data_IF_611299841131
#
_entry.id   IF_611299841131
#
_cell.length_a   1.000
_cell.length_b   1.000
_cell.length_c   1.000
_cell.angle_alpha   90.00
_cell.angle_beta   90.00
_cell.angle_gamma   90.00
#
_symmetry.space_group_name_H-M   'P 1'
#
loop_
_entity.id
_entity.type
_entity.pdbx_description
1 polymer ?
#
# COMPACT_ATOMS: atom_id res chain seq x y z
N UNK A 1 -61.45 34.44 -28.28
CA UNK A 1 -61.62 35.53 -27.32
C UNK A 1 -59.78 36.38 -27.57
N UNK A 2 -59.66 37.18 -27.90
CA UNK A 2 -59.58 38.69 -27.83
C UNK A 2 -58.26 39.01 -27.17
N UNK A 3 -57.21 39.07 -28.21
CA UNK A 3 -56.75 40.74 -28.73
C UNK A 3 -55.66 40.66 -27.29
N UNK A 4 -54.17 41.11 -27.55
CA UNK A 4 -53.14 41.67 -27.92
C UNK A 4 -53.88 43.04 -27.89
N UNK A 5 -53.05 44.00 -27.17
CA UNK A 5 -52.92 45.54 -27.44
C UNK A 5 -51.43 45.53 -27.66
N UNK A 6 -51.19 46.33 -28.68
CA UNK A 6 -49.78 46.75 -28.51
C UNK A 6 -50.18 48.18 -28.58
N UNK A 7 -49.34 49.66 -28.08
CA UNK A 7 -49.11 50.81 -28.80
C UNK A 7 -47.64 51.08 -28.86
N UNK A 8 -47.07 51.37 -29.77
CA UNK A 8 -46.21 51.94 -30.34
C UNK A 8 -45.62 52.97 -29.69
N UNK A 9 -43.96 52.68 -29.99
CA UNK A 9 -42.91 53.77 -30.88
C UNK A 9 -43.03 55.17 -30.59
N UNK A 10 -41.74 55.26 -30.40
CA UNK A 10 -40.67 56.36 -30.85
C UNK A 10 -39.56 55.90 -30.84
N UNK A 11 -38.69 56.35 -32.09
CA UNK A 11 -37.74 56.02 -32.40
C UNK A 11 -36.62 56.99 -32.35
N UNK A 12 -35.48 57.08 -32.26
CA UNK A 12 -34.59 57.54 -32.32
C UNK A 12 -32.64 55.98 -32.09
N UNK A 13 -32.12 56.41 -33.30
CA UNK A 13 -31.32 55.43 -33.43
C UNK A 13 -30.13 56.12 -34.46
N UNK A 14 -29.21 56.45 -33.37
CA UNK A 14 -27.81 56.70 -33.46
C UNK A 14 -26.90 56.41 -32.01
N UNK A 15 -25.70 55.93 -31.66
CA UNK A 15 -24.59 55.75 -32.66
C UNK A 15 -23.67 54.54 -31.83
N UNK A 16 -23.14 53.04 -32.76
CA UNK A 16 -22.72 52.02 -32.49
C UNK A 16 -21.47 52.28 -31.68
N UNK A 17 -20.93 53.20 -31.51
CA UNK A 17 -19.73 53.71 -30.97
C UNK A 17 -19.30 54.34 -29.72
N UNK A 18 -19.80 53.86 -28.68
CA UNK A 18 -19.91 53.77 -27.51
C UNK A 18 -19.08 52.89 -26.44
N UNK A 19 -18.05 52.66 -26.25
CA UNK A 19 -17.33 52.00 -25.68
C UNK A 19 -17.72 52.32 -24.16
N UNK A 20 -18.33 51.89 -23.83
CA UNK A 20 -18.41 51.82 -22.20
C UNK A 20 -17.12 51.27 -21.44
N UNK A 21 -16.02 51.34 -21.39
CA UNK A 21 -15.24 50.71 -20.07
C UNK A 21 -15.82 50.70 -19.11
N UNK A 22 -16.50 49.20 -18.55
CA UNK A 22 -17.42 49.02 -17.28
C UNK A 22 -16.31 48.11 -16.52
N UNK A 23 -15.81 48.85 -15.46
CA UNK A 23 -15.51 48.35 -14.68
C UNK A 23 -14.55 47.25 -14.36
N UNK A 24 -13.55 46.95 -14.40
CA UNK A 24 -12.52 45.84 -13.59
C UNK A 24 -13.72 45.17 -12.61
N UNK A 25 -13.57 44.38 -12.55
CA UNK A 25 -13.95 42.93 -11.70
C UNK A 25 -14.00 41.91 -12.21
N UNK A 26 -12.27 41.71 -12.00
CA UNK A 26 -11.67 40.55 -12.03
C UNK A 26 -12.11 40.03 -10.43
N UNK A 27 -13.33 39.33 -10.27
CA UNK A 27 -13.10 38.42 -9.18
C UNK A 27 -12.62 37.20 -9.53
N UNK A 28 -11.36 37.64 -9.19
CA UNK A 28 -10.05 36.39 -8.95
C UNK A 28 -10.92 35.30 -7.60
N UNK A 29 -12.22 34.82 -8.09
CA UNK A 29 -12.32 33.46 -7.02
C UNK A 29 -10.82 32.65 -6.91
N UNK A 30 -10.04 33.11 -5.72
CA UNK A 30 -9.22 32.71 -4.92
C UNK A 30 -9.50 31.37 -4.91
N UNK A 31 -9.24 30.46 -6.09
CA UNK A 31 -8.73 29.32 -5.09
C UNK A 31 -8.05 29.06 -4.10
N UNK A 32 -8.53 28.78 -3.17
CA UNK A 32 -7.16 28.63 -1.99
C UNK A 32 -6.89 27.56 -2.79
N UNK A 33 -5.29 27.76 -2.93
CA UNK A 33 -4.29 26.75 -3.11
C UNK A 33 -4.61 25.82 -1.73
N UNK A 34 -4.98 25.01 -2.13
CA UNK A 34 -4.85 24.15 -0.80
C UNK A 34 -3.07 22.83 -0.91
N UNK A 35 -2.69 23.67 -0.37
CA UNK A 35 -0.54 23.29 -0.05
C UNK A 35 -1.31 21.96 0.77
N UNK A 36 -0.62 20.79 0.54
CA UNK A 36 -0.38 19.32 1.11
C UNK A 36 1.07 19.00 0.89
N UNK A 37 1.47 19.30 2.45
CA UNK A 37 2.68 19.17 2.70
C UNK A 37 3.10 17.32 3.02
N UNK A 38 3.78 16.59 2.36
CA UNK A 38 3.98 15.29 3.08
C UNK A 38 5.45 15.12 3.85
N UNK A 39 5.07 14.93 5.14
CA UNK A 39 6.58 14.82 6.13
C UNK A 39 6.64 13.37 6.82
N UNK A 40 8.03 13.03 6.90
CA UNK A 40 8.67 11.67 7.06
C UNK A 40 8.96 12.00 8.73
N UNK A 41 8.70 11.48 9.70
CA UNK A 41 8.49 11.46 11.04
C UNK A 41 9.42 9.99 11.54
N UNK A 42 10.29 10.10 12.43
CA UNK A 42 10.10 8.54 13.36
C UNK A 42 8.93 8.55 14.01
N UNK A 43 8.66 6.66 14.05
CA UNK A 43 7.77 6.60 14.62
C UNK A 43 7.44 7.21 16.28
N UNK A 44 6.52 7.88 16.88
CA UNK A 44 5.92 8.57 18.13
C UNK A 44 4.96 7.36 19.16
N UNK A 45 5.85 6.87 20.04
CA UNK A 45 4.87 6.14 20.59
C UNK A 45 3.73 6.84 21.18
N UNK A 46 3.23 7.80 21.36
CA UNK A 46 2.60 8.89 22.34
C UNK A 46 1.49 9.08 21.13
N UNK A 47 1.89 8.89 20.26
CA UNK A 47 1.02 9.26 19.03
C UNK A 47 0.13 8.49 17.87
N UNK A 48 1.55 7.67 17.46
CA UNK A 48 1.15 6.78 16.23
C UNK A 48 0.54 5.32 16.73
N UNK A 49 0.18 5.21 17.67
CA UNK A 49 0.03 3.48 18.01
C UNK A 49 -1.68 3.25 17.35
N UNK A 50 -2.61 4.29 17.31
CA UNK A 50 -3.81 4.24 16.35
C UNK A 50 -3.64 3.99 15.03
N UNK A 51 -2.77 5.02 14.11
CA UNK A 51 -2.41 5.08 12.83
C UNK A 51 -1.40 3.63 12.45
N UNK A 52 -0.83 3.31 12.88
CA UNK A 52 0.35 1.94 13.16
C UNK A 52 -1.32 0.82 13.03
N UNK A 53 -1.82 0.93 14.32
CA UNK A 53 -2.54 -0.52 14.17
C UNK A 53 -3.94 -0.16 13.33
N UNK A 54 -4.00 0.79 12.43
CA UNK A 54 -5.17 0.82 11.15
C UNK A 54 -4.22 0.15 9.99
N UNK A 55 -3.53 0.95 9.84
CA UNK A 55 -3.03 0.58 8.65
C UNK A 55 -1.81 -0.73 8.71
N UNK A 56 -1.53 -1.74 9.70
CA UNK A 56 -1.46 -3.16 9.74
C UNK A 56 -2.45 -3.80 9.72
N UNK A 57 -3.81 -3.56 10.41
CA UNK A 57 -4.97 -4.15 9.62
C UNK A 57 -5.49 -4.01 8.39
N UNK A 58 -5.30 -3.11 8.09
CA UNK A 58 -4.98 -2.70 6.36
C UNK A 58 -4.21 -3.43 5.56
N UNK A 59 -3.35 -4.15 5.98
CA UNK A 59 -2.17 -4.73 5.59
C UNK A 59 -2.74 -6.12 5.35
N UNK A 60 -2.47 -6.77 6.43
CA UNK A 60 -3.28 -7.90 6.52
C UNK A 60 -4.47 -8.44 6.40
N UNK A 61 -5.84 -7.18 5.54
CA UNK A 61 -6.99 -7.03 5.15
C UNK A 61 -7.98 -8.04 6.76
N UNK A 62 -8.60 -8.74 6.11
CA UNK A 62 -9.62 -9.46 6.92
C UNK A 62 -9.07 -10.88 7.34
N UNK A 63 -7.47 -10.68 7.42
CA UNK A 63 -6.64 -11.94 8.31
C UNK A 63 -6.40 -10.56 9.35
N UNK A 64 -6.24 -9.89 9.44
CA UNK A 64 -6.08 -8.80 10.66
C UNK A 64 -6.32 -9.28 11.93
N UNK A 65 -7.92 -9.93 11.60
CA UNK A 65 -8.52 -10.31 12.83
C UNK A 65 -7.55 -12.09 13.65
N UNK A 66 -6.58 -12.16 12.84
CA UNK A 66 -6.20 -13.54 13.33
C UNK A 66 -5.25 -13.39 14.04
N UNK A 67 -4.58 -11.79 14.25
CA UNK A 67 -3.28 -11.49 14.69
C UNK A 67 -3.81 -10.71 16.04
N UNK A 68 -3.15 -10.68 17.11
CA UNK A 68 -3.10 -9.26 17.83
C UNK A 68 -1.59 -7.96 17.29
N UNK A 69 -3.18 -7.34 16.48
CA UNK A 69 -2.45 -6.21 16.08
C UNK A 69 -1.76 -4.92 16.80
N UNK A 70 -2.84 -4.89 18.42
CA UNK A 70 -2.14 -4.23 19.46
C UNK A 70 -0.62 -4.47 19.58
N UNK A 71 -0.34 -5.98 20.18
CA UNK A 71 1.40 -6.25 20.32
C UNK A 71 1.94 -6.12 19.03
N UNK A 72 1.40 -6.21 18.03
CA UNK A 72 2.38 -5.96 16.47
C UNK A 72 2.94 -4.50 16.33
N UNK A 73 1.99 -3.17 16.80
CA UNK A 73 2.05 -1.97 17.06
C UNK A 73 3.10 -1.14 17.70
N UNK A 74 2.76 -1.79 19.16
CA UNK A 74 3.70 -2.11 20.31
C UNK A 74 5.23 -2.20 20.42
N UNK A 75 5.48 -3.28 19.37
CA UNK A 75 6.05 -3.86 18.83
C UNK A 75 7.10 -2.75 17.90
N UNK A 76 6.59 -2.46 17.11
CA UNK A 76 7.15 -1.98 15.85
C UNK A 76 7.28 -0.32 16.60
N UNK A 77 6.55 0.48 17.08
CA UNK A 77 6.83 1.83 17.74
C UNK A 77 7.77 1.46 19.28
N UNK A 78 8.08 0.05 19.68
CA UNK A 78 9.08 -0.36 20.60
C UNK A 78 10.67 -0.09 19.96
N UNK A 79 10.86 -0.12 18.31
CA UNK A 79 11.82 -0.04 17.89
C UNK A 79 12.87 1.43 18.04
N UNK A 80 13.69 2.07 18.47
CA UNK A 80 14.15 3.40 18.27
C UNK A 80 14.49 3.98 16.87
N UNK A 81 14.75 3.60 16.10
CA UNK A 81 15.63 4.14 14.77
C UNK A 81 15.14 3.50 13.52
N UNK A 82 14.20 1.99 13.36
CA UNK A 82 14.19 1.96 12.41
C UNK A 82 12.14 2.18 12.22
N UNK A 83 12.31 2.60 10.91
CA UNK A 83 11.37 2.95 10.07
C UNK A 83 10.76 3.95 10.23
N UNK A 84 9.92 4.84 8.95
CA UNK A 84 9.20 6.29 9.40
C UNK A 84 8.03 5.88 8.89
N UNK A 85 7.09 7.32 9.58
CA UNK A 85 5.69 7.20 9.07
C UNK A 85 5.44 8.60 8.17
N UNK A 86 4.76 8.83 7.67
CA UNK A 86 3.82 9.74 6.74
C UNK A 86 3.27 11.06 7.18
N UNK A 87 3.27 11.47 7.66
CA UNK A 87 2.12 12.53 8.59
C UNK A 87 2.05 14.09 7.32
N UNK A 88 1.01 14.47 7.41
CA UNK A 88 0.17 15.84 6.58
C UNK A 88 -0.41 17.03 7.91
N UNK A 89 0.31 17.83 7.70
CA UNK A 89 -0.26 18.92 8.61
C UNK A 89 0.65 18.59 9.72
N UNK A 90 1.87 17.81 9.77
CA UNK A 90 2.67 18.21 11.22
C UNK A 90 2.67 16.65 11.78
N UNK A 91 3.78 16.46 12.91
CA UNK A 91 4.06 15.20 13.79
C UNK A 91 2.49 14.78 14.58
N UNK A 92 1.84 16.04 15.05
CA UNK A 92 0.56 15.64 15.78
C UNK A 92 -0.83 14.69 15.32
N UNK A 93 -0.51 14.48 14.53
CA UNK A 93 -1.25 13.91 13.62
C UNK A 93 -1.11 12.43 13.08
N UNK A 94 -2.44 11.45 12.90
CA UNK A 94 -2.49 10.67 12.54
C UNK A 94 -1.26 10.36 11.16
N UNK A 95 -0.28 9.00 11.67
CA UNK A 95 0.34 7.99 10.08
C UNK A 95 -0.57 8.19 9.02
N UNK A 96 -0.21 8.52 7.63
CA UNK A 96 -0.91 7.90 6.49
C UNK A 96 0.02 7.19 5.77
N UNK A 97 1.14 6.58 6.15
CA UNK A 97 1.94 5.74 5.75
C UNK A 97 2.47 5.21 6.28
N UNK A 98 3.40 4.13 6.79
CA UNK A 98 3.87 3.73 7.53
C UNK A 98 5.22 2.69 6.58
N UNK A 99 6.46 2.56 6.67
CA UNK A 99 7.41 1.85 6.23
C UNK A 99 8.20 1.30 7.96
N UNK A 100 8.79 -0.26 8.18
CA UNK A 100 9.72 -0.68 9.56
C UNK A 100 10.04 -2.01 8.51
N UNK A 101 11.00 -2.52 9.13
CA UNK A 101 11.47 -3.51 9.06
C UNK A 101 11.69 -4.31 10.87
N UNK A 102 10.95 -6.25 11.34
CA UNK A 102 11.35 -6.40 12.43
C UNK A 102 12.12 -7.66 11.83
N UNK A 103 13.00 -7.63 12.83
CA UNK A 103 13.81 -9.00 12.88
C UNK A 103 12.85 -10.21 13.25
N UNK A 104 12.76 -10.80 12.46
CA UNK A 104 11.47 -12.38 13.07
C UNK A 104 12.70 -13.10 13.84
N UNK A 105 13.92 -13.16 13.90
CA UNK A 105 14.18 -14.17 14.90
C UNK A 105 14.33 -13.96 15.92
N UNK A 106 15.20 -12.05 16.07
CA UNK A 106 14.75 -11.98 17.59
C UNK A 106 13.85 -11.62 18.46
N UNK A 107 12.30 -10.95 17.76
CA UNK A 107 11.20 -11.69 18.14
C UNK A 107 10.58 -12.66 18.34
N UNK A 108 11.06 -13.56 17.92
CA UNK A 108 10.43 -15.13 17.60
C UNK A 108 9.80 -15.74 18.93
N UNK A 109 9.83 -15.20 20.14
CA UNK A 109 9.52 -15.52 21.69
C UNK A 109 8.03 -14.60 21.60
N UNK A 110 8.36 -13.56 20.64
CA UNK A 110 6.84 -12.68 21.10
C UNK A 110 5.76 -13.31 20.32
N UNK A 111 4.49 -13.45 20.83
CA UNK A 111 3.36 -13.91 20.70
C UNK A 111 3.28 -13.67 19.26
N UNK A 112 3.01 -11.99 18.93
CA UNK A 112 2.24 -11.51 17.79
C UNK A 112 3.48 -12.09 16.80
N UNK A 113 4.54 -12.17 16.42
CA UNK A 113 5.50 -12.41 15.88
C UNK A 113 5.47 -14.14 15.53
N UNK A 114 5.10 -14.67 16.70
CA UNK A 114 5.44 -16.65 16.45
C UNK A 114 4.51 -16.11 15.63
N UNK A 115 2.66 -16.07 15.93
CA UNK A 115 1.65 -15.90 14.87
C UNK A 115 1.82 -15.65 13.60
N UNK A 116 2.75 -14.73 13.44
CA UNK A 116 3.05 -13.89 12.13
C UNK A 116 3.86 -14.77 11.12
N UNK A 117 4.89 -15.39 11.80
CA UNK A 117 5.89 -15.69 11.09
C UNK A 117 5.50 -17.36 11.00
N UNK A 118 4.28 -17.94 11.70
CA UNK A 118 3.74 -18.98 11.20
C UNK A 118 2.85 -19.07 10.41
N UNK A 119 1.94 -18.14 10.64
CA UNK A 119 1.02 -17.38 9.09
C UNK A 119 1.46 -17.59 7.69
N UNK A 120 2.70 -16.67 7.61
CA UNK A 120 3.68 -16.77 6.70
C UNK A 120 4.73 -17.52 5.96
N UNK A 121 4.32 -18.39 6.93
CA UNK A 121 4.96 -19.82 6.47
C UNK A 121 3.94 -20.84 5.70
N UNK A 122 2.79 -20.95 6.73
CA UNK A 122 1.75 -21.65 5.72
C UNK A 122 0.88 -20.86 4.64
N UNK A 123 1.13 -19.51 4.75
CA UNK A 123 0.74 -18.38 2.97
C UNK A 123 1.77 -18.80 2.23
N UNK A 124 3.10 -18.83 2.56
CA UNK A 124 4.36 -19.29 1.53
C UNK A 124 3.67 -20.49 0.52
N UNK A 125 3.47 -21.24 1.43
CA UNK A 125 2.95 -22.95 0.64
C UNK A 125 1.54 -22.42 0.14
N UNK A 126 0.61 -21.82 0.10
CA UNK A 126 -0.46 -22.01 -0.49
C UNK A 126 -0.19 -21.04 -1.46
N UNK A 127 0.94 -20.01 -1.65
CA UNK A 127 0.93 -19.27 -2.91
C UNK A 127 1.22 -20.22 -4.24
N UNK A 128 2.26 -21.25 -4.02
CA UNK A 128 2.64 -22.04 -4.99
C UNK A 128 1.30 -22.58 -5.72
N UNK A 129 0.21 -22.99 -5.25
CA UNK A 129 -1.22 -23.49 -5.14
C UNK A 129 -2.63 -22.33 -5.42
N UNK A 130 -1.81 -20.92 -5.90
CA UNK A 130 -2.72 -20.21 -5.98
C UNK A 130 -3.28 -19.77 -7.33
N UNK A 131 -4.24 -19.97 -8.00
CA UNK A 131 -4.45 -19.64 -9.59
C UNK A 131 -3.96 -18.12 -9.54
N UNK A 132 -3.21 -17.99 -10.65
CA UNK A 132 -2.44 -17.23 -11.47
C UNK A 132 -0.93 -16.42 -10.64
N UNK A 133 -0.52 -17.56 -9.84
CA UNK A 133 0.74 -17.28 -9.42
C UNK A 133 1.27 -18.96 -9.95
N UNK A 134 1.11 -19.01 -11.53
CA UNK A 134 2.09 -19.86 -12.02
C UNK A 134 3.21 -19.88 -12.26
N UNK A 135 4.44 -19.15 -11.99
CA UNK A 135 5.43 -18.46 -12.19
C UNK A 135 6.14 -19.35 -11.17
N UNK A 136 7.55 -19.84 -11.59
CA UNK A 136 8.83 -20.23 -10.99
C UNK A 136 8.85 -20.01 -9.51
N UNK A 137 8.43 -18.74 -9.46
CA UNK A 137 8.96 -17.73 -8.39
C UNK A 137 7.98 -18.01 -7.23
N UNK A 138 6.44 -18.14 -7.34
CA UNK A 138 5.81 -18.66 -6.38
C UNK A 138 6.31 -20.51 -5.30
N UNK A 139 6.79 -21.11 -6.36
CA UNK A 139 7.56 -22.57 -6.01
C UNK A 139 8.79 -21.92 -5.07
N UNK A 140 9.62 -21.00 -5.65
CA UNK A 140 10.58 -21.08 -4.80
C UNK A 140 10.29 -20.36 -3.27
N UNK A 141 9.52 -19.71 -3.28
CA UNK A 141 9.30 -19.28 -2.59
C UNK A 141 8.41 -19.80 -1.25
N UNK A 142 7.72 -20.81 -2.17
CA UNK A 142 6.58 -22.11 -0.63
C UNK A 142 7.98 -23.14 -0.35
N UNK A 143 9.34 -23.28 -0.84
CA UNK A 143 10.08 -23.69 -0.52
C UNK A 143 11.17 -23.30 0.31
N UNK A 144 11.87 -21.51 0.07
CA UNK A 144 12.68 -20.48 0.48
C UNK A 144 12.04 -20.20 2.24
N UNK A 145 10.61 -19.86 1.79
CA UNK A 145 10.04 -19.09 3.26
C UNK A 145 10.15 -19.80 4.88
N UNK A 146 9.33 -21.09 4.50
CA UNK A 146 9.15 -22.18 5.76
C UNK A 146 10.37 -22.26 6.25
N UNK A 147 11.36 -22.58 5.01
CA UNK A 147 12.90 -22.86 5.87
C UNK A 147 13.57 -21.96 6.44
N UNK A 148 13.73 -20.65 5.85
CA UNK A 148 14.35 -19.46 6.59
C UNK A 148 14.06 -19.52 7.81
N UNK A 149 12.30 -19.62 7.87
CA UNK A 149 11.70 -18.79 8.82
C UNK A 149 11.49 -19.73 10.10
N UNK A 150 12.20 -21.16 10.25
CA UNK A 150 12.32 -22.23 10.55
C UNK A 150 13.55 -22.02 11.47
N UNK A 151 13.15 -21.17 12.67
CA UNK A 151 14.59 -21.06 13.76
C UNK A 151 15.36 -22.60 14.39
N UNK A 152 15.20 -23.91 14.09
CA UNK A 152 15.42 -25.32 14.19
C UNK A 152 17.04 -25.00 13.04
N UNK A 153 16.98 -24.79 12.18
CA UNK A 153 17.42 -25.49 11.05
C UNK A 153 18.47 -24.35 9.99
N UNK A 154 17.87 -22.80 9.96
CA UNK A 154 18.76 -21.68 9.21
C UNK A 154 20.23 -20.91 9.81
N UNK A 155 19.45 -20.61 10.94
CA UNK A 155 20.14 -19.42 11.69
C UNK A 155 19.72 -18.33 11.12
N UNK A 156 19.03 -17.93 9.78
CA UNK A 156 18.81 -17.02 9.22
C UNK A 156 18.16 -15.63 9.80
N UNK A 157 18.75 -14.53 9.69
CA UNK A 157 18.14 -13.46 10.00
C UNK A 157 17.26 -12.54 9.18
N UNK A 158 16.18 -12.91 9.27
CA UNK A 158 14.96 -12.11 8.27
C UNK A 158 14.00 -11.38 8.80
N UNK A 159 14.54 -10.16 7.95
CA UNK A 159 13.73 -8.46 8.55
C UNK A 159 12.28 -8.74 7.53
N UNK A 160 11.31 -8.50 8.65
CA UNK A 160 10.08 -8.29 8.14
C UNK A 160 9.83 -7.30 7.82
N UNK A 161 9.77 -6.51 6.37
CA UNK A 161 9.41 -4.85 6.10
C UNK A 161 7.64 -5.36 6.19
N UNK A 162 7.17 -3.95 6.52
CA UNK A 162 6.06 -3.97 7.12
C UNK A 162 5.76 -2.36 5.84
N UNK A 163 5.08 -2.53 5.21
CA UNK A 163 4.85 -1.23 4.27
C UNK A 163 3.43 -1.38 3.67
N UNK A 164 2.50 0.18 4.17
CA UNK A 164 1.27 -0.25 4.06
C UNK A 164 1.17 1.74 4.07
N UNK A 165 0.55 1.98 3.21
CA UNK A 165 -0.28 3.62 3.02
C UNK A 165 -1.78 3.70 3.10
N UNK A 166 -2.48 4.92 2.90
CA UNK A 166 -3.73 5.02 2.51
C UNK A 166 -3.76 5.12 1.06
N UNK A 167 -4.49 4.85 0.34
CA UNK A 167 -4.94 4.53 -1.06
C UNK A 167 -4.78 5.30 -1.44
N UNK A 168 -5.16 6.43 -1.24
CA UNK A 168 -4.95 7.95 -1.73
C UNK A 168 -3.70 8.48 -1.66
N UNK A 169 -2.87 7.92 -0.87
CA UNK A 169 -1.46 9.03 -0.59
C UNK A 169 -0.49 8.31 -2.25
N UNK A 170 0.21 9.80 -2.87
CA UNK A 170 1.18 9.10 -3.45
C UNK A 170 2.16 7.86 -3.20
N UNK A 171 2.60 7.56 -5.27
CA UNK A 171 3.41 6.59 -4.73
C UNK A 171 4.85 7.00 -4.47
N UNK A 172 5.17 8.71 -4.60
CA UNK A 172 6.06 9.21 -4.72
C UNK A 172 6.97 9.32 -2.87
N UNK A 173 6.45 9.06 -2.08
CA UNK A 173 6.54 8.85 -0.88
C UNK A 173 7.68 7.71 -0.69
N UNK A 174 7.69 6.60 -1.04
CA UNK A 174 7.50 5.37 -1.09
C UNK A 174 9.58 5.22 -1.29
N UNK A 175 9.88 5.95 -2.27
CA UNK A 175 11.07 6.21 -2.28
C UNK A 175 12.45 6.98 -0.93
N UNK A 176 11.66 7.91 -0.67
CA UNK A 176 12.39 8.12 0.71
C UNK A 176 12.41 7.40 2.34
N UNK A 177 10.95 7.08 2.08
CA UNK A 177 11.02 5.55 3.18
C UNK A 177 11.46 4.61 2.41
N UNK A 178 12.02 3.96 1.61
CA UNK A 178 13.07 3.17 1.89
C UNK A 178 14.65 3.33 1.49
N UNK A 179 14.68 4.45 1.03
CA UNK A 179 15.73 5.04 1.54
C UNK A 179 16.37 5.57 2.56
N UNK A 180 15.83 5.77 3.64
CA UNK A 180 15.42 5.69 5.09
C UNK A 180 15.52 4.63 5.90
N UNK A 181 14.73 3.38 5.46
CA UNK A 181 15.07 2.59 6.18
C UNK A 181 16.16 1.63 5.62
N UNK A 182 17.05 1.64 4.54
CA UNK A 182 18.05 0.98 4.12
C UNK A 182 19.12 1.92 5.01
N UNK A 183 19.47 3.28 5.41
CA UNK A 183 20.29 3.39 5.99
C UNK A 183 20.62 3.48 7.66
N UNK A 184 18.85 3.75 8.40
CA UNK A 184 18.80 2.99 9.08
C UNK A 184 19.12 1.59 9.63
N UNK A 185 19.10 0.75 8.92
CA UNK A 185 19.84 -0.52 9.14
C UNK A 185 21.05 -0.53 9.09
N UNK A 186 21.72 -0.08 8.39
CA UNK A 186 23.05 0.36 8.01
C UNK A 186 23.53 0.68 9.59
N UNK A 187 23.03 1.61 10.00
CA UNK A 187 23.67 2.37 11.03
C UNK A 187 23.40 1.16 12.38
N UNK A 188 22.06 1.05 12.33
CA UNK A 188 21.94 -0.58 13.40
C UNK A 188 22.57 -1.21 13.02
N UNK A 189 23.18 -1.61 12.23
CA UNK A 189 24.24 -2.50 12.09
C UNK A 189 25.45 -2.36 12.63
N UNK A 190 25.82 -1.41 12.22
CA UNK A 190 27.12 -0.75 12.25
C UNK A 190 27.33 -0.50 13.45
N UNK A 191 26.11 -0.25 14.81
CA UNK A 191 25.98 0.16 16.30
C UNK A 191 25.93 -1.71 16.73
N UNK A 192 25.84 -2.46 16.34
CA UNK A 192 26.02 -3.94 16.78
C UNK A 192 24.55 -4.67 16.99
N UNK A 193 23.59 -3.64 16.87
CA UNK A 193 22.27 -3.92 17.07
C UNK A 193 21.69 -5.48 16.18
N UNK A 194 20.88 -5.97 16.23
CA UNK A 194 20.36 -7.17 15.84
C UNK A 194 19.38 -7.04 14.50
N UNK A 195 19.96 -5.94 13.19
CA UNK A 195 20.06 -5.71 12.04
C UNK A 195 20.20 -6.35 10.95
N UNK A 196 21.55 -7.11 11.27
CA UNK A 196 22.34 -7.93 10.16
C UNK A 196 21.80 -8.93 9.66
N UNK A 197 20.48 -8.78 8.51
CA UNK A 197 19.52 -9.46 7.76
C UNK A 197 20.28 -10.54 6.84
N UNK A 198 19.71 -11.61 6.32
CA UNK A 198 20.23 -12.47 5.30
C UNK A 198 19.30 -12.07 4.48
N UNK A 199 18.22 -11.85 4.57
CA UNK A 199 17.11 -11.84 4.15
C UNK A 199 15.95 -10.53 4.41
N UNK A 200 15.18 -10.26 3.48
CA UNK A 200 14.21 -9.08 3.43
C UNK A 200 13.10 -10.07 3.02
N UNK A 201 12.05 -9.79 3.66
CA UNK A 201 10.79 -10.46 3.22
C UNK A 201 9.86 -9.40 3.47
N UNK A 202 9.54 -8.57 2.35
CA UNK A 202 8.39 -7.83 2.34
C UNK A 202 6.99 -7.94 2.07
N UNK A 203 5.96 -8.00 3.38
CA UNK A 203 4.52 -8.29 3.15
C UNK A 203 3.88 -7.00 2.56
N UNK A 204 3.34 -7.45 1.14
CA UNK A 204 2.37 -6.36 0.33
C UNK A 204 1.15 -6.88 0.32
N UNK A 205 0.75 -5.93 -0.36
CA UNK A 205 -1.04 -6.92 -1.10
C UNK A 205 -0.85 -6.82 -2.84
N UNK A 206 -1.69 -7.66 -3.29
CA UNK A 206 -2.64 -7.33 -4.42
C UNK A 206 -3.86 -7.55 -4.77
N UNK A 207 -3.97 -7.30 -6.21
CA UNK A 207 -6.18 -8.12 -6.22
C UNK A 207 -5.94 -8.63 -7.57
N UNK A 208 -6.58 -9.51 -7.84
CA UNK A 208 -7.09 -10.26 -8.96
C UNK A 208 -8.53 -9.31 -9.41
N UNK A 209 -8.37 -9.19 -10.97
CA UNK A 209 -10.01 -8.48 -11.76
C UNK A 209 -10.34 -10.16 -11.65
N UNK A 210 -11.53 -10.16 -11.47
CA UNK A 210 -12.44 -10.85 -11.26
C UNK A 210 -13.90 -10.26 -12.00
N UNK A 211 -14.94 -11.43 -12.97
CA UNK A 211 -15.60 -10.82 -13.51
C UNK A 211 -16.92 -10.06 -12.28
N UNK A 212 -17.24 -8.90 -12.61
CA UNK A 212 -18.29 -8.45 -11.95
C UNK A 212 -19.44 -9.00 -12.11
N UNK A 213 -20.20 -9.38 -10.54
CA UNK A 213 -21.53 -10.44 -10.81
C UNK A 213 -22.66 -9.12 -10.66
N UNK A 214 -22.25 -7.52 -10.54
CA UNK A 214 -23.03 -6.76 -11.04
C UNK A 214 -23.95 -6.80 -12.51
N UNK A 215 -25.41 -7.16 -12.39
CA UNK A 215 -26.18 -7.16 -13.47
C UNK A 215 -26.44 -8.53 -14.33
N UNK A 216 -26.35 -9.84 -14.17
CA UNK A 216 -26.18 -10.92 -14.26
C UNK A 216 -27.28 -11.62 -15.22
N UNK A 217 -28.67 -10.60 -15.21
CA UNK A 217 -29.64 -11.09 -16.01
C UNK A 217 -29.18 -11.22 -17.51
N UNK A 218 -28.55 -10.73 -18.04
CA UNK A 218 -28.22 -10.45 -20.08
C UNK A 218 -26.75 -11.23 -20.25
N UNK A 219 -25.83 -11.34 -19.63
CA UNK A 219 -24.41 -11.87 -20.26
C UNK A 219 -24.19 -12.81 -20.25
N UNK A 220 -24.92 -14.35 -20.66
CA UNK A 220 -24.61 -15.75 -20.69
C UNK A 220 -24.31 -15.52 -22.10
N UNK A 221 -22.73 -14.88 -22.66
CA UNK A 221 -22.14 -15.22 -24.29
C UNK A 221 -20.83 -14.89 -23.77
N UNK A 222 -19.87 -15.46 -23.45
CA UNK A 222 -19.24 -16.09 -24.06
C UNK A 222 -17.45 -16.66 -23.15
N UNK A 223 -17.43 -17.77 -22.66
CA UNK A 223 -16.34 -18.32 -21.79
C UNK A 223 -15.02 -18.27 -22.88
N UNK A 224 -14.45 -17.10 -22.90
CA UNK A 224 -13.04 -17.13 -22.76
C UNK A 224 -12.13 -17.24 -21.42
N UNK A 225 -11.41 -18.21 -21.28
CA UNK A 225 -10.20 -18.62 -20.18
C UNK A 225 -9.97 -17.42 -20.01
N UNK A 226 -10.57 -16.26 -19.59
CA UNK A 226 -9.33 -14.79 -19.33
C UNK A 226 -8.31 -15.16 -18.04
N UNK A 227 -7.13 -15.27 -18.39
CA UNK A 227 -6.02 -14.88 -17.41
C UNK A 227 -6.56 -13.84 -16.51
N UNK A 228 -6.72 -14.59 -15.52
CA UNK A 228 -6.83 -13.89 -13.94
C UNK A 228 -5.83 -12.49 -13.91
N UNK A 229 -6.18 -11.30 -14.15
CA UNK A 229 -4.59 -10.88 -14.24
C UNK A 229 -4.47 -10.14 -12.67
N UNK A 230 -3.02 -9.90 -12.24
CA UNK A 230 -2.59 -9.40 -10.82
C UNK A 230 -2.25 -8.39 -11.10
N UNK A 231 -3.09 -7.20 -10.48
CA UNK A 231 -2.46 -5.73 -10.15
C UNK A 231 -1.99 -5.62 -8.85
N UNK A 232 -1.75 -4.67 -8.89
CA UNK A 232 -0.30 -4.05 -7.26
C UNK A 232 -1.10 -3.16 -6.20
N UNK A 233 -1.22 -2.99 -5.22
CA UNK A 233 -1.62 -1.49 -4.55
C UNK A 233 -0.44 -0.61 -4.52
N UNK A 234 0.58 -1.27 -4.54
CA UNK A 234 2.10 -0.29 -4.48
C UNK A 234 2.77 -0.72 -5.70
N UNK A 235 2.95 0.24 -6.60
CA UNK A 235 3.47 -0.14 -7.89
C UNK A 235 5.13 -0.51 -7.92
N UNK A 236 5.47 -0.07 -6.37
CA UNK A 236 7.22 -0.39 -5.97
C UNK A 236 7.31 -1.71 -6.01
N UNK A 237 6.17 -2.27 -5.69
CA UNK A 237 5.76 -3.68 -6.05
C UNK A 237 6.77 -4.79 -6.64
N UNK A 238 6.41 -4.44 -7.87
CA UNK A 238 6.47 -4.28 -9.63
C UNK A 238 8.27 -4.44 -9.48
N UNK A 239 8.94 -3.45 -8.87
CA UNK A 239 10.21 -2.82 -8.78
C UNK A 239 11.14 -4.01 -7.67
N UNK A 240 10.79 -4.70 -7.09
CA UNK A 240 11.10 -5.36 -5.89
C UNK A 240 11.05 -6.82 -6.53
N UNK A 241 9.94 -7.40 -7.03
CA UNK A 241 10.33 -8.09 -7.84
C UNK A 241 11.62 -8.52 -8.87
N UNK A 242 11.89 -7.58 -9.41
CA UNK A 242 12.89 -7.80 -10.23
C UNK A 242 14.37 -8.18 -9.38
N UNK A 243 14.13 -7.32 -8.05
CA UNK A 243 15.23 -8.20 -7.17
C UNK A 243 15.12 -9.07 -6.28
N UNK A 244 13.86 -9.64 -6.75
CA UNK A 244 13.71 -10.62 -5.54
C UNK A 244 14.34 -12.23 -5.81
N UNK A 245 14.38 -13.12 -4.83
CA UNK A 245 14.62 -14.41 -5.33
C UNK A 245 13.58 -15.21 -5.50
N UNK A 246 12.44 -14.85 -4.31
CA UNK A 246 11.22 -15.35 -5.06
C UNK A 246 10.26 -14.68 -4.47
N UNK A 247 8.57 -14.68 -5.32
CA UNK A 247 7.90 -13.87 -4.83
C UNK A 247 6.31 -14.47 -5.32
N UNK A 248 5.45 -14.43 -4.75
CA UNK A 248 3.87 -15.07 -4.84
C UNK A 248 2.86 -14.27 -4.27
N UNK A 249 1.49 -14.17 -4.48
CA UNK A 249 0.23 -13.43 -3.95
C UNK A 249 0.04 -14.84 -2.85
N UNK A 250 -1.16 -15.06 -2.52
CA UNK A 250 -1.79 -15.64 -1.72
C UNK A 250 -3.23 -15.44 -1.42
N UNK A 251 -4.46 -16.13 -1.49
CA UNK A 251 -5.47 -16.29 -0.68
C UNK A 251 -5.40 -15.79 0.96
N UNK A 252 -6.33 -14.96 1.44
CA UNK A 252 -6.65 -14.13 3.20
C UNK A 252 -7.65 -15.63 3.38
N UNK A 253 -6.87 -16.66 4.52
CA UNK A 253 -7.62 -17.46 5.28
C UNK A 253 -8.93 -17.58 5.45
N UNK A 254 -9.47 -15.65 5.88
CA UNK A 254 -10.79 -15.42 5.89
C UNK A 254 -11.72 -14.47 4.74
N UNK A 255 -10.86 -15.15 3.66
CA UNK A 255 -11.91 -14.22 2.30
C UNK A 255 -13.24 -14.27 2.41
N UNK A 256 -13.85 -15.53 2.62
CA UNK A 256 -15.15 -15.49 2.83
C UNK A 256 -16.00 -15.17 3.50
N UNK A 257 -15.16 -14.85 4.88
CA UNK A 257 -15.82 -14.09 6.18
C UNK A 257 -15.43 -12.87 5.45
N UNK A 258 -15.37 -11.61 3.84
CA UNK A 258 -15.69 -10.27 4.21
C UNK A 258 -17.30 -9.95 4.82
N UNK A 259 -17.55 -9.75 5.56
CA UNK A 259 -18.82 -9.33 6.25
C UNK A 259 -19.07 -8.27 6.13
N UNK A 260 -17.60 -7.07 5.54
CA UNK A 260 -18.12 -5.58 5.58
C UNK A 260 -18.50 -5.23 4.29
N UNK A 261 -20.15 -4.58 4.11
CA UNK A 261 -20.27 -4.34 2.55
C UNK A 261 -19.11 -3.20 2.02
N UNK A 262 -18.68 -2.63 2.31
CA UNK A 262 -17.79 -1.87 1.43
C UNK A 262 -16.96 -2.91 1.08
N UNK A 263 -16.35 -4.46 1.63
CA UNK A 263 -15.46 -5.30 1.28
C UNK A 263 -16.51 -6.47 0.01
N UNK A 264 -17.24 -6.68 0.43
CA UNK A 264 -18.14 -7.56 -0.48
C UNK A 264 -18.48 -6.17 -1.64
N UNK A 265 -18.60 -5.16 -1.77
CA UNK A 265 -18.84 -4.11 -2.92
C UNK A 265 -17.49 -4.31 -3.87
N UNK A 266 -16.20 -4.34 -2.95
CA UNK A 266 -15.30 -4.57 -4.15
C UNK A 266 -15.54 -5.84 -4.85
N UNK A 267 -15.61 -7.29 -3.86
CA UNK A 267 -16.14 -8.65 -4.88
C UNK A 267 -16.93 -8.08 -5.39
N UNK A 268 -18.21 -7.46 -5.57
CA UNK A 268 -19.27 -7.52 -6.17
C UNK A 268 -18.03 -6.85 -7.81
N UNK A 269 -17.86 -5.76 -7.32
CA UNK A 269 -17.17 -4.80 -8.72
C UNK A 269 -16.24 -5.50 -9.02
N UNK A 270 -15.85 -6.44 -9.04
CA UNK A 270 -14.76 -7.23 -9.61
C UNK A 270 -13.16 -7.05 -8.95
N UNK A 271 -13.17 -7.36 -7.62
CA UNK A 271 -11.83 -6.96 -7.18
C UNK A 271 -11.33 -8.05 -6.18
N UNK A 272 -10.80 -9.12 -6.20
CA UNK A 272 -10.59 -10.03 -4.73
C UNK A 272 -9.27 -9.65 -4.18
N UNK A 273 -8.78 -9.17 -2.84
CA UNK A 273 -7.93 -8.91 -2.08
C UNK A 273 -6.93 -9.70 -2.19
N UNK A 274 -5.70 -10.05 -2.32
CA UNK A 274 -4.75 -10.69 -2.15
C UNK A 274 -3.28 -10.54 -1.41
N UNK A 275 -3.11 -11.28 -0.19
CA UNK A 275 -2.10 -11.17 0.35
C UNK A 275 -0.67 -11.42 -0.78
N UNK A 276 0.31 -10.29 -0.23
CA UNK A 276 1.48 -10.89 -1.21
C UNK A 276 3.00 -10.77 -0.70
N UNK A 277 3.96 -11.74 -1.12
CA UNK A 277 5.59 -11.85 -0.13
C UNK A 277 6.21 -11.72 -1.45
N UNK A 278 7.58 -10.62 -1.24
CA UNK A 278 8.80 -10.71 -2.10
C UNK A 278 9.47 -10.87 -1.41
N UNK A 279 10.52 -11.64 -1.26
CA UNK A 279 11.75 -12.50 -0.65
C UNK A 279 12.97 -11.93 -1.38
N UNK A 280 13.63 -10.94 -0.70
CA UNK A 280 14.80 -10.10 -1.30
C UNK A 280 16.10 -10.70 -0.39
N UNK A 281 17.51 -11.16 -0.87
CA UNK A 281 18.49 -11.03 -0.31
C UNK A 281 19.18 -10.08 0.04
N UNK A 282 19.73 -10.26 1.14
CA UNK A 282 19.93 -8.82 1.80
C UNK A 282 21.18 -7.93 0.96
N UNK A 283 22.07 -8.90 0.09
CA UNK A 283 23.02 -8.22 -1.21
C UNK A 283 22.00 -7.85 -2.21
N UNK A 284 21.06 -7.84 -2.73
CA UNK A 284 20.21 -7.35 -3.79
C UNK A 284 19.51 -5.82 -3.08
N UNK A 285 18.74 -5.54 -1.95
CA UNK A 285 18.11 -4.93 -1.37
C UNK A 285 18.33 -3.07 -1.09
N UNK A 286 19.75 -3.08 -0.74
CA UNK A 286 20.09 -1.17 -1.81
C UNK A 286 20.10 -1.37 -2.95
N UNK A 287 20.48 -1.93 -4.04
CA UNK A 287 19.81 -1.91 -5.32
C UNK A 287 18.42 -1.93 -5.81
N UNK A 288 17.74 -2.66 -4.76
CA UNK A 288 15.98 -2.54 -4.99
C UNK A 288 15.44 -1.60 -4.50
N UNK A 289 16.35 -0.93 -3.29
CA UNK A 289 15.76 0.21 -3.04
C UNK A 289 16.21 1.15 -3.97
N UNK A 290 17.07 2.01 -4.33
CA UNK A 290 17.49 2.65 -5.50
C UNK A 290 16.63 2.25 -6.73
N UNK A 291 17.07 0.91 -6.98
CA UNK A 291 15.34 1.08 -8.26
C UNK A 291 14.14 1.46 -8.37
N UNK A 292 13.58 1.56 -6.95
CA UNK A 292 12.67 2.14 -6.29
C UNK A 292 12.33 3.39 -6.70
N UNK A 293 13.67 4.06 -6.10
CA UNK A 293 13.43 5.58 -6.16
C UNK A 293 13.87 5.85 -7.64
N UNK A 294 14.52 4.89 -8.63
CA UNK A 294 14.72 5.32 -10.41
C UNK A 294 13.30 5.17 -10.53
N UNK A 295 12.44 4.74 -10.39
CA UNK A 295 11.47 3.99 -10.73
C UNK A 295 9.91 5.36 -10.37
N UNK A 296 10.06 5.60 -9.56
CA UNK A 296 8.72 6.50 -8.78
C UNK A 296 9.54 7.84 -8.73
N UNK A 297 10.70 8.49 -8.93
CA UNK A 297 10.73 9.91 -9.29
C UNK A 297 10.27 10.29 -9.79
N UNK A 298 10.06 11.67 -9.19
CA UNK A 298 9.36 13.02 -10.19
C UNK A 298 9.64 12.82 -11.63
N UNK A 299 8.95 13.31 -12.67
CA UNK A 299 9.65 13.87 -14.09
C UNK A 299 10.57 15.03 -13.92
N UNK A 300 11.58 14.81 -14.42
CA UNK A 300 12.46 16.01 -14.28
C UNK A 300 11.62 17.19 -15.14
#
# INVERSE_FOLDING_TARGET
>A
MAKKRAREADGSAEDPNKMVEDGDSSDDEDFDIVNVDFEWFNFDPEIDFHGTKSLLRQLLDVDSALFDISGLADLILSQPTIGSTVKVEGKENDAYALLTALNLHEHREKKPIADLTRYIGEKAREAASTPGNSSSSSEALAGAVPDLLAASSSGAQVGLVLSERLINMPSEIAPPMYGMLADEIEAAVEDGEPYRFSHYLVLSKTYLETESTLGVEERRRKKGKQEQSTFYFHPEDEVLHKHAVAYGSYPFTKADEAVADSKRAFQEMGVSPHGHMILIEASRFADAVKAVGEYLSPPS
#
